data_IF_946569466967
#
_entry.id   IF_946569466967
#
_cell.length_a   1.000
_cell.length_b   1.000
_cell.length_c   1.000
_cell.angle_alpha   90.00
_cell.angle_beta   90.00
_cell.angle_gamma   90.00
#
_symmetry.space_group_name_H-M   'P 1'
#
loop_
_entity.id
_entity.type
_entity.pdbx_description
1 polymer ?
#
# COMPACT_ATOMS: atom_id res chain seq x y z
N UNK A 1 2.79 21.67 -4.42
CA UNK A 1 3.54 20.05 -4.70
C UNK A 1 2.84 19.19 -3.86
N UNK A 2 1.90 17.82 -4.35
CA UNK A 2 1.58 16.90 -3.86
C UNK A 2 2.28 16.48 -2.69
N UNK A 3 1.83 15.94 -2.07
CA UNK A 3 2.63 15.10 -1.41
C UNK A 3 2.72 13.69 -1.16
N UNK A 4 2.80 12.69 -1.53
CA UNK A 4 3.10 11.13 -1.42
C UNK A 4 2.86 10.70 -0.14
N UNK A 5 2.24 9.76 -0.18
CA UNK A 5 2.43 8.52 0.76
C UNK A 5 2.45 6.92 0.00
N UNK A 6 3.09 6.15 0.37
CA UNK A 6 3.42 5.13 -0.33
C UNK A 6 3.05 4.09 0.95
N UNK A 7 1.92 3.41 1.19
CA UNK A 7 1.63 2.44 2.20
C UNK A 7 1.80 1.04 1.80
N UNK A 8 2.27 0.59 2.15
CA UNK A 8 3.14 -0.90 1.80
C UNK A 8 2.53 -1.80 3.02
N UNK A 9 2.27 -3.26 2.16
CA UNK A 9 1.28 -4.12 2.68
C UNK A 9 1.56 -5.62 2.32
N UNK A 10 1.98 -6.40 3.11
CA UNK A 10 1.61 -8.16 2.18
C UNK A 10 0.19 -8.81 2.11
N UNK A 11 -0.21 -9.48 1.48
CA UNK A 11 -1.56 -9.62 1.41
C UNK A 11 -2.51 -9.64 2.80
N UNK A 12 -3.85 -9.25 2.96
CA UNK A 12 -4.44 -9.72 4.01
C UNK A 12 -4.24 -8.90 4.99
N UNK A 13 -3.84 -7.54 4.76
CA UNK A 13 -2.82 -6.51 6.14
C UNK A 13 -4.37 -5.32 5.68
N UNK A 14 -5.38 -5.16 5.99
CA UNK A 14 -6.01 -3.82 6.37
C UNK A 14 -6.02 -2.75 4.91
N UNK A 15 -5.21 -3.01 3.65
CA UNK A 15 -4.81 -2.32 3.46
C UNK A 15 -5.43 -1.55 2.65
N UNK A 16 -6.58 -2.14 1.82
CA UNK A 16 -7.68 -1.40 1.34
C UNK A 16 -8.67 -0.74 2.67
N UNK A 17 -8.40 -0.93 3.64
CA UNK A 17 -9.55 0.07 4.80
C UNK A 17 -8.75 1.24 4.85
N UNK A 18 -7.07 0.88 5.07
CA UNK A 18 -6.59 1.86 5.13
C UNK A 18 -6.06 3.23 3.53
N UNK A 19 -6.75 2.52 2.95
CA UNK A 19 -6.67 3.07 1.54
C UNK A 19 -8.08 3.84 1.35
N UNK A 20 -9.22 3.37 1.81
CA UNK A 20 -10.34 4.02 2.38
C UNK A 20 -10.34 5.05 3.10
N UNK A 21 -9.79 4.80 4.08
CA UNK A 21 -9.26 6.08 5.27
C UNK A 21 -8.33 7.48 4.64
N UNK A 22 -7.86 6.85 4.04
CA UNK A 22 -6.98 8.27 2.70
C UNK A 22 -7.89 8.74 2.02
N UNK A 23 -8.81 8.41 1.11
CA UNK A 23 -9.94 8.66 0.45
C UNK A 23 -11.33 9.01 0.48
N UNK A 24 -11.09 9.41 2.07
CA UNK A 24 -12.78 9.86 2.89
C UNK A 24 -11.83 11.18 2.90
N UNK A 25 -11.09 11.29 2.86
CA UNK A 25 -10.28 13.04 3.14
C UNK A 25 -10.86 13.66 1.61
N UNK A 26 -11.31 15.16 2.40
CA UNK A 26 -11.40 15.55 0.88
C UNK A 26 -10.16 16.80 -0.08
N UNK A 27 -8.88 16.34 0.97
CA UNK A 27 -7.42 16.75 0.18
C UNK A 27 -6.75 16.05 -0.42
N UNK A 28 -6.98 14.29 -0.36
CA UNK A 28 -6.58 13.51 -0.76
C UNK A 28 -6.76 12.49 -2.16
N UNK A 29 -5.98 12.07 -2.76
CA UNK A 29 -6.39 11.15 -3.96
C UNK A 29 -5.59 9.89 -3.11
N UNK A 30 -6.34 8.61 -4.19
CA UNK A 30 -5.84 7.38 -3.61
C UNK A 30 -5.37 6.68 -5.01
N UNK A 31 -4.35 5.92 -5.40
CA UNK A 31 -4.27 4.79 -5.73
C UNK A 31 -3.94 3.50 -5.80
N UNK A 32 -4.63 2.21 -6.18
CA UNK A 32 -5.12 0.86 -5.77
C UNK A 32 -4.00 0.84 -6.55
N UNK A 33 -2.71 -0.05 -5.70
CA UNK A 33 -2.15 -1.19 -6.63
C UNK A 33 -1.22 -1.07 -7.87
N UNK A 34 -0.64 0.18 -7.86
CA UNK A 34 -0.15 0.96 -9.40
C UNK A 34 0.90 0.05 -9.86
N UNK A 35 1.83 -0.69 -8.94
CA UNK A 35 2.36 -1.76 -10.02
C UNK A 35 1.94 -2.82 -10.32
N UNK A 36 0.69 -3.34 -10.34
CA UNK A 36 -0.09 -4.90 -10.34
C UNK A 36 0.13 -5.22 -11.67
N UNK A 37 -0.28 -4.10 -12.65
CA UNK A 37 -0.48 -4.62 -14.69
C UNK A 37 1.43 -4.84 -14.84
N UNK A 38 2.14 -4.07 -14.65
CA UNK A 38 3.21 -4.10 -15.15
C UNK A 38 4.01 -6.09 -14.67
N UNK A 39 3.63 -6.01 -12.96
CA UNK A 39 3.98 -7.05 -12.36
C UNK A 39 3.50 -8.36 -12.95
N UNK A 40 2.59 -8.05 -13.54
CA UNK A 40 1.59 -9.55 -13.67
C UNK A 40 1.96 -9.60 -15.55
N UNK A 41 2.61 -8.79 -16.43
CA UNK A 41 3.23 -9.18 -17.30
C UNK A 41 4.10 -9.87 -17.15
N UNK A 42 5.43 -9.20 -16.17
CA UNK A 42 6.88 -9.63 -15.86
C UNK A 42 6.89 -10.73 -15.41
N UNK A 43 6.17 -11.31 -14.35
CA UNK A 43 5.60 -12.45 -13.76
C UNK A 43 5.17 -13.81 -14.23
N UNK A 44 4.16 -13.17 -15.31
CA UNK A 44 3.53 -14.61 -16.24
C UNK A 44 1.81 -14.86 -15.44
N UNK A 45 2.09 -14.46 -13.83
CA UNK A 45 1.50 -14.89 -12.83
C UNK A 45 -0.22 -14.61 -13.65
N UNK A 46 -0.98 -15.69 -13.30
CA UNK A 46 -2.25 -15.73 -13.51
C UNK A 46 -3.22 -15.66 -12.63
N UNK A 47 -3.73 -14.13 -12.37
CA UNK A 47 -4.74 -14.16 -11.38
C UNK A 47 -6.27 -13.77 -11.59
N UNK A 48 -7.16 -13.87 -11.20
CA UNK A 48 -8.37 -13.35 -11.30
C UNK A 48 -8.35 -11.75 -11.89
N UNK A 49 -9.62 -11.56 -13.59
CA UNK A 49 -8.85 -10.53 -13.65
C UNK A 49 -7.87 -9.76 -14.40
N UNK A 50 -6.67 -10.76 -14.50
CA UNK A 50 -5.35 -9.92 -14.96
C UNK A 50 -5.59 -9.13 -16.23
N UNK A 51 -6.01 -9.76 -17.63
CA UNK A 51 -6.08 -8.71 -18.62
C UNK A 51 -7.10 -7.49 -18.28
N UNK A 52 -7.84 -7.59 -17.67
CA UNK A 52 -8.97 -6.21 -17.14
C UNK A 52 -7.23 -4.69 -16.29
N UNK A 53 -7.03 -5.69 -16.01
CA UNK A 53 -5.70 -4.98 -14.31
C UNK A 53 -4.87 -5.00 -15.47
N UNK A 54 -4.04 -4.94 -16.55
CA UNK A 54 -3.19 -4.75 -17.30
C UNK A 54 -3.66 -3.25 -18.26
N UNK A 55 -5.01 -3.53 -18.15
CA UNK A 55 -5.46 -3.03 -19.78
C UNK A 55 -5.51 -0.98 -18.87
N UNK A 56 -5.57 -1.88 -17.43
CA UNK A 56 -6.48 -0.72 -16.76
C UNK A 56 -4.97 0.57 -16.16
N UNK A 57 -3.66 0.07 -16.37
CA UNK A 57 -2.41 -0.09 -15.58
C UNK A 57 -1.60 0.49 -16.68
N UNK A 58 -0.44 1.36 -16.30
CA UNK A 58 0.63 1.02 -17.45
C UNK A 58 1.50 -0.08 -17.19
N UNK A 59 1.97 -0.61 -18.56
CA UNK A 59 2.45 -2.02 -18.76
C UNK A 59 3.94 -2.17 -18.42
N UNK A 60 4.73 -0.58 -17.86
CA UNK A 60 6.25 -1.12 -17.52
C UNK A 60 6.01 0.13 -16.23
N UNK A 61 7.37 -0.31 -14.92
CA UNK A 61 7.82 -0.05 -14.05
C UNK A 61 7.35 1.96 -13.75
N UNK A 62 8.59 1.70 -14.82
CA UNK A 62 8.96 3.38 -15.07
C UNK A 62 8.09 4.27 -16.12
N UNK A 63 6.67 3.46 -16.55
CA UNK A 63 5.17 4.26 -16.62
C UNK A 63 4.35 4.44 -15.70
N UNK A 64 4.36 3.26 -14.60
CA UNK A 64 3.77 3.58 -13.47
C UNK A 64 4.33 4.80 -12.43
N UNK A 65 5.96 4.91 -12.34
CA UNK A 65 6.32 6.31 -11.63
C UNK A 65 5.75 7.22 -12.16
N UNK A 66 6.11 7.15 -13.65
CA UNK A 66 5.65 8.43 -14.02
C UNK A 66 4.69 8.86 -14.23
N UNK A 67 3.31 7.74 -14.04
CA UNK A 67 2.09 8.26 -13.53
C UNK A 67 1.96 8.62 -11.88
N UNK A 68 2.54 8.13 -11.35
CA UNK A 68 2.87 8.44 -9.74
C UNK A 68 3.17 10.03 -9.58
N UNK A 69 4.13 10.29 -10.47
CA UNK A 69 4.82 11.46 -10.66
C UNK A 69 3.54 12.60 -10.61
N UNK A 70 2.86 12.60 -12.12
CA UNK A 70 1.93 13.43 -12.57
C UNK A 70 1.32 14.24 -11.68
N UNK A 71 0.85 15.37 -12.18
CA UNK A 71 0.62 16.21 -11.56
C UNK A 71 -1.23 15.95 -10.92
N UNK A 72 -1.06 16.30 -9.32
CA UNK A 72 -2.96 15.79 -8.73
C UNK A 72 -3.06 17.23 -8.53
N UNK A 73 -4.62 17.26 -8.69
CA UNK A 73 -5.76 18.17 -8.14
C UNK A 73 -5.55 18.06 -6.61
N UNK A 74 -5.11 17.15 -6.31
CA UNK A 74 -5.20 17.02 -4.61
C UNK A 74 -3.99 17.67 -3.74
N UNK A 75 -3.70 17.52 -2.64
CA UNK A 75 -2.93 17.96 -1.79
C UNK A 75 -1.99 16.91 -1.19
N UNK A 76 -2.34 15.72 -1.02
CA UNK A 76 -2.12 14.30 -0.50
C UNK A 76 -2.43 13.46 -2.17
N UNK A 77 -1.57 12.39 -2.13
CA UNK A 77 -1.92 11.07 -2.99
C UNK A 77 -1.42 9.94 -1.99
N UNK A 78 -2.11 8.87 -1.85
CA UNK A 78 -2.00 7.88 -0.75
C UNK A 78 -1.78 7.07 -1.76
N UNK A 79 -1.08 6.46 -1.93
CA UNK A 79 -0.32 4.51 -2.66
C UNK A 79 -0.56 3.43 -1.85
N UNK A 80 -1.41 2.58 -2.09
CA UNK A 80 -1.70 1.25 -1.93
C UNK A 80 -0.91 0.46 -2.54
N UNK A 81 0.36 0.20 -2.11
CA UNK A 81 1.47 -0.61 -2.85
C UNK A 81 1.53 -1.87 -1.93
N UNK A 82 1.42 -3.37 -2.55
CA UNK A 82 1.57 -4.77 -2.51
C UNK A 82 3.13 -5.33 -2.79
N UNK A 83 3.84 -5.54 -1.76
CA UNK A 83 5.30 -5.90 -1.92
C UNK A 83 5.03 -6.87 -2.79
N UNK A 84 4.89 -7.55 -2.98
CA UNK A 84 4.91 -8.78 -3.76
C UNK A 84 5.72 -8.29 -5.34
N UNK A 85 4.41 -6.77 -5.57
CA UNK A 85 4.36 -6.51 -7.06
C UNK A 85 6.12 -5.87 -6.97
N UNK A 86 7.18 -6.04 -5.82
CA UNK A 86 8.68 -5.56 -5.67
C UNK A 86 9.38 -6.78 -6.11
N UNK A 87 9.48 -7.23 -7.14
CA UNK A 87 10.21 -8.27 -6.96
C UNK A 87 12.15 -8.06 -6.16
N UNK A 88 12.61 -9.05 -6.42
CA UNK A 88 14.30 -8.70 -5.85
C UNK A 88 14.99 -8.37 -6.67
N UNK A 89 15.94 -6.79 -6.44
CA UNK A 89 17.10 -6.33 -7.33
C UNK A 89 16.27 -5.77 -8.83
N UNK A 90 14.88 -5.21 -8.73
CA UNK A 90 14.30 -4.03 -9.05
C UNK A 90 15.04 -2.79 -8.30
N UNK A 91 14.95 -1.69 -9.52
CA UNK A 91 15.23 -0.12 -9.09
C UNK A 91 13.44 0.33 -7.75
N UNK A 92 14.44 1.27 -7.00
CA UNK A 92 13.68 1.03 -6.18
C UNK A 92 13.99 2.48 -5.87
N UNK A 93 14.73 3.36 -6.84
CA UNK A 93 15.45 4.74 -6.08
C UNK A 93 14.03 5.75 -6.09
N UNK A 94 12.47 5.70 -6.73
CA UNK A 94 11.48 6.27 -6.99
C UNK A 94 11.09 6.34 -5.24
N UNK A 95 11.30 5.41 -4.51
CA UNK A 95 11.03 6.08 -2.96
C UNK A 95 11.30 7.19 -2.85
N UNK A 96 12.54 7.67 -2.83
CA UNK A 96 12.90 9.22 -2.11
C UNK A 96 11.65 10.46 -2.20
N UNK A 97 10.91 9.71 -2.97
CA UNK A 97 10.09 10.77 -3.90
C UNK A 97 8.73 11.12 -2.72
N UNK A 98 8.03 9.54 -2.17
CA UNK A 98 7.27 9.82 -0.98
C UNK A 98 7.74 9.69 -0.19
N UNK A 99 6.93 9.73 1.13
CA UNK A 99 6.66 8.93 2.78
C UNK A 99 6.20 7.81 2.31
N UNK A 100 6.71 6.95 3.57
CA UNK A 100 6.26 5.94 3.45
C UNK A 100 6.15 5.14 4.75
N UNK A 101 4.69 4.29 4.97
CA UNK A 101 4.39 3.45 5.85
C UNK A 101 4.32 1.97 5.69
N UNK A 102 4.87 1.23 6.69
CA UNK A 102 4.83 -0.18 6.71
C UNK A 102 3.46 -0.83 7.32
N UNK A 103 2.89 -1.04 6.93
CA UNK A 103 1.42 -2.25 7.40
C UNK A 103 2.10 -3.76 8.29
N UNK A 104 1.79 -3.93 9.40
CA UNK A 104 2.33 -5.40 9.70
C UNK A 104 0.78 -5.78 9.81
N UNK A 105 0.69 -7.37 10.35
CA UNK A 105 0.03 -8.17 10.52
C UNK A 105 0.83 -9.19 11.37
N UNK A 106 0.48 -9.79 12.58
CA UNK A 106 0.86 -11.08 13.16
C UNK A 106 0.75 -12.37 11.94
N UNK A 107 1.82 -13.17 11.90
CA UNK A 107 1.68 -14.45 11.07
C UNK A 107 0.96 -14.91 11.41
N UNK A 108 0.45 -15.51 12.22
CA UNK A 108 -0.76 -16.22 12.87
C UNK A 108 -2.04 -15.72 12.19
N UNK A 109 -2.38 -14.46 12.51
CA UNK A 109 -3.58 -14.00 11.84
C UNK A 109 -3.87 -14.15 10.57
N UNK A 110 -2.47 -13.92 9.68
CA UNK A 110 -2.21 -14.06 8.03
C UNK A 110 -2.36 -15.42 8.08
N UNK A 111 -2.11 -16.50 8.60
CA UNK A 111 -2.28 -18.04 8.24
C UNK A 111 -3.61 -18.18 8.21
N UNK A 112 -4.19 -18.22 9.88
CA UNK A 112 -5.90 -18.22 9.98
C UNK A 112 -6.72 -17.85 8.89
N UNK A 113 -6.78 -16.46 8.20
CA UNK A 113 -7.37 -15.82 7.34
C UNK A 113 -6.96 -17.07 5.93
N UNK A 114 -5.88 -17.93 5.93
CA UNK A 114 -5.69 -18.50 4.43
C UNK A 114 -6.11 -19.82 4.75
N UNK A 115 -6.46 -20.09 6.08
CA UNK A 115 -6.25 -21.70 5.68
C UNK A 115 -8.20 -21.52 5.64
N UNK A 116 -8.75 -20.72 5.77
CA UNK A 116 -10.18 -21.05 5.06
C UNK A 116 -10.36 -21.01 3.72
N UNK A 117 -9.12 -20.54 2.77
CA UNK A 117 -9.92 -20.35 1.38
C UNK A 117 -8.55 -20.87 0.78
N UNK A 118 -7.30 -21.55 0.81
CA UNK A 118 -6.10 -21.77 0.59
C UNK A 118 -5.48 -23.78 1.08
N UNK A 119 -5.07 -24.66 -0.14
CA UNK A 119 -4.84 -25.48 1.15
C UNK A 119 -3.60 -26.02 1.02
N UNK A 120 -2.46 -24.61 0.71
CA UNK A 120 -0.89 -24.51 1.35
C UNK A 120 -0.65 -22.90 0.85
N UNK A 121 -0.13 -22.67 2.30
CA UNK A 121 0.40 -21.55 2.13
C UNK A 121 2.01 -21.73 1.98
N UNK A 122 2.89 -20.50 1.68
CA UNK A 122 4.22 -20.75 1.23
C UNK A 122 4.52 -19.69 2.28
N UNK A 123 5.95 -19.56 2.69
CA UNK A 123 6.41 -18.34 2.90
C UNK A 123 6.20 -17.26 2.40
N UNK A 124 6.76 -17.28 0.72
CA UNK A 124 6.58 -16.43 -0.23
C UNK A 124 4.94 -16.02 -0.21
N UNK A 125 3.70 -16.80 -0.23
CA UNK A 125 2.94 -16.53 -0.59
C UNK A 125 2.27 -15.48 1.07
N UNK A 126 2.70 -15.47 2.04
CA UNK A 126 2.18 -14.47 3.19
C UNK A 126 3.53 -13.33 2.89
N UNK A 127 4.12 -13.35 1.81
CA UNK A 127 4.64 -11.96 1.47
C UNK A 127 5.52 -11.75 2.65
N UNK A 128 5.85 -12.22 4.14
CA UNK A 128 5.89 -11.36 4.93
C UNK A 128 7.53 -11.38 4.58
N UNK A 129 8.55 -12.09 4.32
CA UNK A 129 9.97 -12.23 3.96
C UNK A 129 10.52 -11.28 3.17
N UNK A 130 9.66 -11.16 1.88
CA UNK A 130 9.54 -10.02 1.00
C UNK A 130 9.33 -8.72 1.73
N UNK A 131 8.25 -8.24 2.20
CA UNK A 131 7.92 -7.41 3.19
C UNK A 131 9.41 -6.69 3.83
N UNK A 132 9.55 -7.80 4.89
CA UNK A 132 11.02 -7.19 5.61
C UNK A 132 12.06 -6.77 5.14
N UNK A 133 12.29 -7.76 3.80
CA UNK A 133 13.96 -6.88 2.99
C UNK A 133 13.59 -5.47 2.54
N UNK A 134 12.06 -5.30 1.20
CA UNK A 134 11.95 -4.49 1.43
C UNK A 134 11.49 -3.09 2.21
N UNK A 135 11.73 -3.37 3.25
CA UNK A 135 11.26 -2.52 5.02
C UNK A 135 12.79 -1.86 5.41
N UNK A 136 13.84 -3.16 4.76
CA UNK A 136 15.29 -2.61 4.80
C UNK A 136 16.19 -1.97 3.58
N UNK A 137 15.30 -2.60 2.67
CA UNK A 137 15.67 -1.95 1.27
C UNK A 137 15.39 -0.19 0.93
N UNK A 138 13.97 0.03 1.53
CA UNK A 138 13.73 1.49 1.41
C UNK A 138 14.59 2.13 2.72
N UNK A 139 14.39 1.76 3.39
CA UNK A 139 15.30 2.79 4.89
C UNK A 139 16.68 2.52 4.49
N UNK A 140 17.44 1.53 3.94
CA UNK A 140 18.99 2.19 3.61
C UNK A 140 18.95 3.13 2.60
N UNK A 141 17.68 3.42 1.36
CA UNK A 141 17.63 4.35 0.26
C UNK A 141 17.54 5.44 1.02
N UNK A 142 16.69 5.59 2.02
CA UNK A 142 15.69 6.93 2.60
C UNK A 142 17.10 7.70 3.65
N UNK A 143 18.01 6.68 4.20
CA UNK A 143 18.65 7.09 5.50
C UNK A 143 18.01 6.73 6.71
N UNK A 144 17.08 6.54 7.10
CA UNK A 144 15.78 6.89 7.79
C UNK A 144 14.58 5.52 8.01
N UNK A 145 14.40 5.47 9.33
CA UNK A 145 13.37 4.14 8.74
C UNK A 145 11.89 4.40 9.12
N UNK A 146 11.00 4.40 7.80
CA UNK A 146 9.49 4.41 7.16
C UNK A 146 9.01 4.02 9.22
N UNK A 147 7.87 4.26 9.48
CA UNK A 147 6.69 4.14 10.61
C UNK A 147 6.45 2.37 9.84
N UNK A 148 6.02 2.04 11.20
CA UNK A 148 5.23 0.49 11.06
C UNK A 148 4.21 0.68 11.58
N UNK A 149 2.91 0.31 11.13
CA UNK A 149 1.54 0.12 12.00
C UNK A 149 1.46 -1.28 12.01
N UNK A 150 0.88 -1.63 13.06
CA UNK A 150 0.04 -2.95 13.12
C UNK A 150 -0.79 -3.05 12.71
N UNK A 151 -1.90 -3.88 12.09
CA UNK A 151 -2.89 -3.70 12.03
C UNK A 151 -4.11 -4.30 12.88
N UNK A 152 -3.18 -4.95 14.24
CA UNK A 152 -4.58 -4.83 15.31
C UNK A 152 -4.65 -3.49 15.80
N UNK A 153 -4.02 -2.62 16.18
CA UNK A 153 -3.69 -1.69 16.53
C UNK A 153 -4.13 -0.49 15.78
N UNK A 154 -4.32 -0.27 14.68
CA UNK A 154 -5.44 0.19 14.18
C UNK A 154 -7.21 0.19 14.13
N UNK A 155 -7.17 -1.63 14.43
CA UNK A 155 -8.49 -2.11 14.47
C UNK A 155 -9.18 -1.54 16.19
N UNK A 156 -8.23 -1.46 17.27
CA UNK A 156 -8.55 -1.01 17.86
C UNK A 156 -8.69 -0.10 18.94
N UNK A 157 -8.12 0.75 17.86
CA UNK A 157 -7.84 2.79 17.87
C UNK A 157 -7.74 3.26 16.60
N UNK A 158 -8.23 3.20 15.35
CA UNK A 158 -8.95 3.37 14.27
C UNK A 158 -8.13 5.52 14.26
N UNK A 159 -9.12 5.65 15.10
CA UNK A 159 -8.86 7.61 15.25
C UNK A 159 -7.17 7.97 15.71
N UNK A 160 -6.67 7.37 17.25
CA UNK A 160 -5.55 7.63 17.95
C UNK A 160 -4.77 7.18 16.51
N UNK A 161 -4.73 5.91 16.05
CA UNK A 161 -3.29 5.64 15.56
C UNK A 161 -3.39 6.53 13.99
N UNK A 162 -4.57 6.90 13.15
CA UNK A 162 -4.30 7.16 12.55
C UNK A 162 -4.24 8.74 12.36
N UNK A 163 -4.05 9.09 13.36
CA UNK A 163 -3.74 10.66 14.13
C UNK A 163 -2.59 11.10 14.46
N UNK A 164 -1.92 9.75 15.04
CA UNK A 164 -0.04 9.46 15.49
C UNK A 164 0.25 9.52 13.74
N UNK A 165 -0.27 8.62 12.96
CA UNK A 165 0.23 8.69 11.70
C UNK A 165 0.72 9.77 10.36
N UNK A 166 -0.47 11.04 10.59
CA UNK A 166 -0.71 11.75 10.35
C UNK A 166 0.28 12.97 10.99
N UNK A 167 0.68 12.59 12.09
CA UNK A 167 1.78 13.40 13.05
C UNK A 167 3.60 13.21 12.49
N UNK A 168 3.21 11.95 12.53
CA UNK A 168 4.79 11.36 11.66
C UNK A 168 4.84 12.09 10.47
N UNK A 169 3.88 11.81 9.39
CA UNK A 169 3.82 11.92 8.25
C UNK A 169 3.74 13.01 8.03
N UNK A 170 3.73 14.36 9.01
CA UNK A 170 3.72 15.64 8.81
C UNK A 170 2.55 16.30 7.97
N UNK A 171 1.22 15.48 7.96
CA UNK A 171 0.40 15.69 7.34
C UNK A 171 -1.02 16.50 8.48
N UNK A 172 -1.86 16.96 8.02
CA UNK A 172 -2.73 18.09 9.07
C UNK A 172 -3.66 16.90 9.28
N UNK A 173 -3.93 16.40 10.30
CA UNK A 173 -5.50 15.47 10.78
C UNK A 173 -6.32 16.24 10.49
N UNK A 174 -7.41 15.71 10.14
CA UNK A 174 -8.73 16.72 9.99
C UNK A 174 -9.58 14.96 10.65
N UNK A 175 -10.66 15.86 11.51
CA UNK A 175 -11.59 15.38 12.18
C UNK A 175 -12.80 14.62 11.89
N UNK A 176 -13.03 13.08 11.82
CA UNK A 176 -14.02 12.34 10.95
C UNK A 176 -13.69 12.14 9.76
N UNK A 177 -12.56 12.56 9.12
CA UNK A 177 -12.11 12.73 7.74
C UNK A 177 -11.48 11.39 7.39
N UNK A 178 -11.11 10.67 8.00
CA UNK A 178 -10.67 9.26 7.73
C UNK A 178 -10.89 7.53 8.63
N UNK A 179 -11.85 8.25 9.53
CA UNK A 179 -12.71 7.02 10.73
C UNK A 179 -14.06 6.56 9.89
N UNK A 180 -14.50 7.26 8.71
CA UNK A 180 -16.34 7.54 8.44
C UNK A 180 -16.15 7.66 7.03
N UNK A 181 -16.29 6.39 6.11
CA UNK A 181 -16.71 6.00 4.83
C UNK A 181 -18.15 5.79 4.94
N UNK A 182 -18.48 5.78 3.02
CA UNK A 182 -20.08 4.81 2.69
C UNK A 182 -20.06 3.32 2.79
N UNK A 183 -20.80 2.59 3.01
CA UNK A 183 -20.93 1.28 3.32
C UNK A 183 -20.42 0.69 1.95
N UNK A 184 -19.79 -0.24 1.35
CA UNK A 184 -19.78 -0.26 -0.22
C UNK A 184 -18.80 -0.78 -1.10
N UNK A 185 -18.87 -0.98 -1.82
CA UNK A 185 -17.93 -0.63 -3.43
C UNK A 185 -17.44 0.54 -3.25
N UNK A 186 -16.23 0.66 -4.04
CA UNK A 186 -15.63 2.14 -4.42
C UNK A 186 -16.12 2.38 -5.57
N UNK A 187 -17.12 4.04 -5.52
CA UNK A 187 -17.53 4.22 -6.68
C UNK A 187 -16.55 4.86 -8.17
N UNK A 188 -15.75 5.06 -7.70
CA UNK A 188 -14.37 5.07 -8.63
C UNK A 188 -13.17 3.90 -8.29
#
# INVERSE_FOLDING_TARGET
>A
MTIRIAGWSGPRNISTAMMRAWESRPDCCVVDEPFYGCYLLESGAQHPMRDAVIASQPQTREGVEAQLRAEQNHRLQYEKHMTHHMPRGIDLNWVVEAKHVFLIRSPARVIASYRQKMPSVTDDDIGIVRQRELYDEVSAILGERPPVLDSADVLADPEGVLRALCEVLGVPWIDGAMTQWPAGTRAS
#
